data_IF_911158738638
#
_entry.id   IF_911158738638
#
_cell.length_a   1.000
_cell.length_b   1.000
_cell.length_c   1.000
_cell.angle_alpha   90.00
_cell.angle_beta   90.00
_cell.angle_gamma   90.00
#
_symmetry.space_group_name_H-M   'P 1'
#
loop_
_entity.id
_entity.type
_entity.pdbx_description
1 polymer ?
#
# COMPACT_ATOMS: atom_id res chain seq x y z
N UNK A 1 -56.03 -5.63 20.16
CA UNK A 1 -55.08 -4.21 20.19
C UNK A 1 -54.63 -3.13 21.00
N UNK A 2 -56.00 -3.37 22.27
CA UNK A 2 -56.17 -2.06 23.39
C UNK A 2 -55.51 -2.66 24.75
N UNK A 3 -54.60 -3.70 24.76
CA UNK A 3 -53.85 -4.23 26.05
C UNK A 3 -52.62 -3.74 26.34
N UNK A 4 -51.90 -3.53 24.89
CA UNK A 4 -50.07 -2.82 25.08
C UNK A 4 -49.85 -2.07 24.81
N UNK A 5 -51.36 -0.43 25.24
CA UNK A 5 -50.32 0.75 25.08
C UNK A 5 -50.26 1.51 26.79
N UNK A 6 -50.76 0.51 27.80
CA UNK A 6 -51.38 0.68 29.12
C UNK A 6 -49.90 0.65 30.23
N UNK A 7 -48.79 -0.13 29.74
CA UNK A 7 -47.28 0.60 30.19
C UNK A 7 -46.51 0.72 29.30
N UNK A 8 -46.40 2.14 29.09
CA UNK A 8 -44.90 2.29 28.68
C UNK A 8 -44.55 3.20 29.44
N UNK A 9 -43.57 1.80 30.25
CA UNK A 9 -42.76 3.06 31.31
C UNK A 9 -42.21 3.66 31.31
N UNK A 10 -41.75 4.84 31.36
CA UNK A 10 -41.33 6.37 30.89
C UNK A 10 -39.85 6.13 31.32
N UNK A 11 -39.28 4.88 31.67
CA UNK A 11 -38.25 4.90 32.42
C UNK A 11 -37.72 3.46 31.18
N UNK A 12 -37.44 3.28 30.11
CA UNK A 12 -37.09 2.29 29.36
C UNK A 12 -35.58 3.04 29.05
N UNK A 13 -35.19 1.90 30.04
CA UNK A 13 -33.34 2.00 30.30
C UNK A 13 -32.37 1.47 29.41
N UNK A 14 -31.63 1.40 28.81
CA UNK A 14 -30.51 0.74 27.84
C UNK A 14 -30.45 -0.71 28.74
N UNK A 15 -30.23 -0.54 30.16
CA UNK A 15 -30.32 -1.97 30.84
C UNK A 15 -31.60 -2.94 30.29
N UNK A 16 -32.54 -2.16 30.24
CA UNK A 16 -34.24 -3.07 29.92
C UNK A 16 -33.53 -3.37 28.34
N UNK A 17 -33.37 -2.44 27.60
CA UNK A 17 -33.31 -2.71 26.19
C UNK A 17 -31.89 -3.92 25.83
N UNK A 18 -31.25 -3.84 26.89
CA UNK A 18 -30.44 -5.18 26.60
C UNK A 18 -30.87 -6.31 27.10
N UNK A 19 -31.94 -6.09 28.05
CA UNK A 19 -32.41 -7.53 28.83
C UNK A 19 -33.65 -7.94 27.65
N UNK A 20 -34.03 -7.47 26.77
CA UNK A 20 -35.51 -7.71 26.03
C UNK A 20 -34.54 -7.94 24.98
N UNK A 21 -33.53 -7.47 24.30
CA UNK A 21 -33.43 -7.99 22.86
C UNK A 21 -33.20 -8.90 22.74
N UNK A 22 -33.14 -10.07 23.38
CA UNK A 22 -32.76 -11.65 23.12
C UNK A 22 -34.40 -11.41 22.65
N UNK A 23 -35.29 -11.33 23.32
CA UNK A 23 -36.91 -11.20 23.16
C UNK A 23 -37.15 -10.43 22.21
N UNK A 24 -36.89 -9.68 21.81
CA UNK A 24 -36.67 -9.11 20.74
C UNK A 24 -36.71 -9.56 19.47
N UNK A 25 -35.43 -10.00 19.45
CA UNK A 25 -34.81 -11.18 18.55
C UNK A 25 -35.62 -12.29 18.17
N UNK A 26 -35.88 -12.87 19.07
CA UNK A 26 -36.93 -14.30 18.95
C UNK A 26 -38.00 -13.55 18.19
N UNK A 27 -38.84 -12.40 18.27
CA UNK A 27 -39.88 -11.70 18.00
C UNK A 27 -39.95 -11.58 16.37
N UNK A 28 -38.89 -10.93 16.10
CA UNK A 28 -38.52 -10.27 14.76
C UNK A 28 -37.69 -11.00 13.71
N UNK A 29 -36.68 -11.76 13.98
CA UNK A 29 -36.16 -13.27 13.57
C UNK A 29 -36.80 -14.27 13.79
N UNK A 30 -37.96 -14.08 13.14
CA UNK A 30 -39.09 -15.68 12.76
C UNK A 30 -38.35 -15.59 11.37
N UNK A 31 -38.17 -16.86 11.02
CA UNK A 31 -37.72 -17.70 9.60
C UNK A 31 -38.72 -17.06 8.88
N UNK A 32 -40.30 -17.46 9.02
CA UNK A 32 -40.99 -16.68 8.08
C UNK A 32 -41.01 -15.26 7.49
N UNK A 33 -40.64 -14.15 8.88
CA UNK A 33 -40.38 -13.09 8.35
C UNK A 33 -39.08 -12.98 7.73
N UNK A 34 -38.13 -13.48 7.88
CA UNK A 34 -36.50 -13.51 6.90
C UNK A 34 -37.48 -13.87 5.94
N UNK A 35 -37.65 -15.26 5.30
CA UNK A 35 -37.94 -15.58 4.36
C UNK A 35 -39.06 -15.09 3.44
N UNK A 36 -39.71 -14.14 4.01
CA UNK A 36 -40.73 -13.31 3.59
C UNK A 36 -40.17 -11.69 3.25
N UNK A 37 -39.30 -11.22 3.64
CA UNK A 37 -38.27 -10.49 2.99
C UNK A 37 -37.44 -10.39 2.11
N UNK A 38 -36.67 -11.54 2.29
CA UNK A 38 -35.65 -12.25 1.38
C UNK A 38 -36.75 -12.19 0.04
N UNK A 39 -38.05 -13.02 -0.18
CA UNK A 39 -38.79 -13.03 -1.32
C UNK A 39 -39.59 -11.75 -1.84
N UNK A 40 -40.07 -10.65 -0.82
CA UNK A 40 -39.92 -9.34 -0.91
C UNK A 40 -38.58 -8.70 -2.13
N UNK A 41 -37.49 -9.33 -1.32
CA UNK A 41 -36.13 -8.49 -1.85
C UNK A 41 -35.78 -9.13 -3.48
N UNK A 42 -36.66 -10.17 -3.58
CA UNK A 42 -36.26 -11.11 -4.75
C UNK A 42 -35.00 -11.75 -4.67
N UNK A 43 -34.76 -12.12 -3.37
CA UNK A 43 -32.82 -12.74 -2.71
C UNK A 43 -33.82 -14.43 -3.04
N UNK A 44 -34.89 -14.59 -2.45
CA UNK A 44 -35.14 -16.07 -2.70
C UNK A 44 -36.42 -16.50 -2.43
N UNK A 45 -37.21 -17.01 -3.38
CA UNK A 45 -36.38 -17.81 -4.91
C UNK A 45 -35.90 -16.76 -5.28
N UNK A 46 -33.99 -16.83 -6.04
CA UNK A 46 -34.02 -15.90 -6.91
C UNK A 46 -34.73 -15.27 -8.02
N UNK A 47 -35.53 -13.94 -8.06
CA UNK A 47 -36.03 -13.20 -8.85
C UNK A 47 -35.54 -12.23 -9.40
N UNK A 48 -34.84 -12.53 -10.62
CA UNK A 48 -34.19 -11.21 -11.13
C UNK A 48 -35.08 -9.94 -11.24
N UNK A 49 -35.98 -10.31 -11.88
CA UNK A 49 -37.07 -9.04 -12.13
C UNK A 49 -37.08 -8.49 -10.92
N UNK A 50 -37.84 -8.48 -9.66
CA UNK A 50 -37.90 -8.01 -8.44
C UNK A 50 -36.70 -7.41 -7.64
N UNK A 51 -35.98 -8.21 -8.37
CA UNK A 51 -33.95 -7.39 -8.04
C UNK A 51 -34.16 -6.21 -8.22
N UNK A 52 -33.75 -6.52 -9.86
CA UNK A 52 -33.72 -5.24 -10.72
C UNK A 52 -34.68 -4.02 -10.61
N UNK A 53 -35.68 -4.71 -10.21
CA UNK A 53 -36.78 -2.98 -9.96
C UNK A 53 -36.51 -2.43 -8.59
N UNK A 54 -36.07 -3.47 -7.47
CA UNK A 54 -35.74 -2.79 -6.71
C UNK A 54 -34.35 -2.21 -6.44
N UNK A 55 -33.27 -2.29 -7.30
CA UNK A 55 -32.21 -1.69 -7.77
C UNK A 55 -32.39 -0.57 -8.20
N UNK A 56 -33.16 -0.29 -9.17
CA UNK A 56 -34.01 1.17 -10.05
C UNK A 56 -34.43 1.83 -9.16
N UNK A 57 -35.52 1.07 -8.00
CA UNK A 57 -35.58 2.19 -7.07
C UNK A 57 -34.99 3.18 -5.97
N UNK A 58 -33.65 2.20 -5.55
CA UNK A 58 -32.57 2.69 -4.86
C UNK A 58 -31.19 3.12 -5.26
N UNK A 59 -31.33 3.32 -7.05
CA UNK A 59 -29.75 4.11 -7.72
C UNK A 59 -30.90 5.34 -8.04
N UNK A 60 -31.73 5.50 -8.25
CA UNK A 60 -32.61 7.25 -8.06
C UNK A 60 -31.79 7.76 -7.10
N UNK A 61 -31.12 9.12 -7.42
CA UNK A 61 -30.83 9.78 -6.45
C UNK A 61 -31.56 10.22 -5.75
N UNK A 62 -31.76 10.18 -4.08
CA UNK A 62 -32.22 10.76 -3.53
C UNK A 62 -32.58 12.66 -4.14
N UNK A 63 -33.91 12.63 -4.53
CA UNK A 63 -33.95 13.88 -5.05
C UNK A 63 -33.65 15.11 -3.18
N UNK A 64 -33.10 15.42 -3.75
CA UNK A 64 -32.34 16.48 -3.22
C UNK A 64 -32.90 17.39 -2.41
N UNK A 65 -33.91 17.55 -1.19
CA UNK A 65 -34.94 18.10 -0.66
C UNK A 65 -34.90 19.25 -1.32
N UNK A 66 -35.70 20.08 -1.54
CA UNK A 66 -35.53 21.24 -2.46
C UNK A 66 -34.82 22.76 -1.61
N UNK A 67 -33.91 22.81 -2.00
CA UNK A 67 -32.69 24.17 -1.68
C UNK A 67 -34.14 25.45 -2.46
N UNK A 68 -34.00 26.14 -1.49
CA UNK A 68 -35.25 27.78 -1.46
C UNK A 68 -34.32 28.07 -3.18
N UNK A 69 -35.59 28.43 -3.79
CA UNK A 69 -35.47 29.33 -5.06
C UNK A 69 -33.89 30.43 -4.94
N UNK A 70 -33.30 30.40 -5.80
CA UNK A 70 -32.24 31.28 -5.55
C UNK A 70 -32.30 33.01 -6.01
N UNK A 71 -32.07 33.09 -5.27
CA UNK A 71 -31.67 35.04 -5.15
C UNK A 71 -30.11 34.67 -6.02
N UNK A 72 -29.64 35.50 -7.42
CA UNK A 72 -28.28 35.43 -7.64
C UNK A 72 -27.31 35.67 -6.81
N UNK A 73 -26.12 34.66 -7.19
CA UNK A 73 -25.16 34.55 -6.14
C UNK A 73 -24.27 35.95 -6.30
N UNK A 74 -24.05 36.42 -4.90
CA UNK A 74 -23.01 37.11 -4.96
C UNK A 74 -21.68 36.27 -4.42
N UNK A 75 -20.80 36.35 -5.68
CA UNK A 75 -19.71 35.65 -5.39
C UNK A 75 -19.08 35.68 -4.16
N UNK A 76 -18.78 35.39 -3.33
CA UNK A 76 -18.03 35.48 -2.17
C UNK A 76 -16.61 34.41 -2.09
N UNK A 77 -15.41 34.67 -2.15
CA UNK A 77 -14.53 34.08 -2.54
C UNK A 77 -14.78 32.84 -1.44
N UNK A 78 -14.52 31.68 -2.00
CA UNK A 78 -14.35 30.51 -1.65
C UNK A 78 -13.45 30.86 -0.95
N UNK A 79 -13.42 30.37 0.64
CA UNK A 79 -12.37 30.63 2.02
C UNK A 79 -11.81 29.21 1.83
N UNK A 80 -9.96 29.40 1.50
CA UNK A 80 -9.43 28.69 1.75
C UNK A 80 -9.51 27.34 2.81
N UNK A 81 -10.16 26.38 2.52
CA UNK A 81 -10.70 25.30 3.91
C UNK A 81 -9.04 25.38 4.28
N UNK A 82 -8.74 25.64 5.70
CA UNK A 82 -8.14 25.02 6.47
C UNK A 82 -7.65 23.36 6.43
N UNK A 83 -6.88 22.60 5.94
CA UNK A 83 -6.96 21.28 5.92
C UNK A 83 -7.09 21.07 7.76
N UNK A 84 -7.58 20.17 7.69
CA UNK A 84 -7.56 19.37 9.17
C UNK A 84 -6.56 18.61 9.31
N UNK A 85 -5.45 18.97 9.99
CA UNK A 85 -4.40 18.14 10.54
C UNK A 85 -4.75 16.66 10.53
N UNK A 86 -3.72 16.08 10.22
CA UNK A 86 -4.30 14.40 9.78
C UNK A 86 -3.16 13.46 10.99
N UNK A 87 -1.99 14.81 11.19
CA UNK A 87 -0.93 13.81 11.93
C UNK A 87 -0.84 15.36 13.76
N UNK A 88 -0.60 13.89 14.19
CA UNK A 88 0.03 15.07 15.86
C UNK A 88 0.73 16.11 15.07
N UNK A 89 2.14 15.62 14.65
CA UNK A 89 3.18 16.60 14.26
C UNK A 89 2.42 18.24 13.72
N UNK A 90 1.44 17.64 12.53
CA UNK A 90 0.74 18.70 12.11
C UNK A 90 0.19 19.46 12.95
N UNK A 91 -0.32 19.21 14.05
CA UNK A 91 -1.25 19.84 15.08
C UNK A 91 -0.35 20.67 15.99
N UNK A 92 0.95 20.46 15.84
CA UNK A 92 1.56 21.17 16.70
C UNK A 92 2.58 22.41 16.43
N UNK A 93 2.97 21.82 15.04
CA UNK A 93 2.95 23.13 14.12
C UNK A 93 2.07 24.06 13.37
N UNK A 94 0.73 23.73 13.65
CA UNK A 94 -0.52 24.59 13.18
C UNK A 94 -0.65 25.81 14.23
N UNK A 95 -0.46 24.87 15.82
CA UNK A 95 -0.14 25.80 17.41
C UNK A 95 0.40 26.90 17.03
N UNK A 96 1.82 26.43 16.93
CA UNK A 96 2.87 27.20 16.51
C UNK A 96 2.95 28.61 15.76
N UNK A 97 2.26 28.09 14.44
CA UNK A 97 2.25 28.87 13.40
C UNK A 97 1.16 30.24 13.65
N UNK A 98 -0.03 29.55 14.49
CA UNK A 98 -1.35 30.36 15.21
C UNK A 98 -0.69 31.34 16.07
N UNK A 99 0.21 30.44 16.79
CA UNK A 99 1.01 31.82 17.73
C UNK A 99 1.61 32.73 17.22
N UNK A 100 2.54 32.65 16.65
CA UNK A 100 3.43 33.25 15.98
C UNK A 100 2.52 34.39 14.92
N UNK A 101 1.70 34.12 14.70
CA UNK A 101 0.43 35.16 13.48
C UNK A 101 -0.37 35.58 14.77
N UNK A 102 -0.81 35.00 15.79
CA UNK A 102 -1.64 35.41 16.99
C UNK A 102 -1.50 36.79 18.12
N UNK A 103 0.18 36.73 18.15
CA UNK A 103 1.32 37.41 18.99
C UNK A 103 1.51 38.98 18.50
N UNK A 104 0.75 40.10 19.30
CA UNK A 104 0.84 41.43 18.73
C UNK A 104 -0.87 41.72 18.64
N UNK A 105 -1.94 40.88 17.87
CA UNK A 105 -2.57 41.08 17.21
C UNK A 105 -4.23 40.93 18.30
N UNK A 106 -3.87 40.39 19.99
CA UNK A 106 -4.62 40.00 20.58
C UNK A 106 -4.96 41.68 21.49
N UNK A 107 -5.85 41.95 22.26
CA UNK A 107 -5.85 42.59 23.12
C UNK A 107 -5.35 41.93 24.35
N UNK A 108 -4.66 42.58 25.15
CA UNK A 108 -3.94 42.17 26.25
C UNK A 108 -4.69 40.77 27.43
N UNK A 109 -6.19 41.06 27.84
CA UNK A 109 -7.38 39.92 28.55
C UNK A 109 -7.37 39.03 27.62
N UNK A 110 -7.68 39.48 26.01
CA UNK A 110 -7.58 38.01 25.21
C UNK A 110 -6.49 37.05 25.26
N UNK A 111 -5.10 38.05 25.00
CA UNK A 111 -3.74 37.38 24.75
C UNK A 111 -3.54 35.87 26.10
N UNK A 112 -3.74 36.57 27.27
CA UNK A 112 -3.83 35.61 28.49
C UNK A 112 -4.72 34.65 28.01
N UNK A 113 -6.11 34.72 27.46
CA UNK A 113 -6.96 33.37 27.61
C UNK A 113 -6.50 32.82 25.89
N UNK A 114 -5.47 33.14 25.15
CA UNK A 114 -5.23 32.50 24.24
C UNK A 114 -4.12 31.86 24.79
N UNK A 115 -3.10 32.11 25.69
CA UNK A 115 -2.22 31.54 25.99
C UNK A 115 -2.45 30.32 26.98
N UNK A 116 -3.15 30.87 28.02
CA UNK A 116 -3.70 29.47 28.64
C UNK A 116 -4.46 28.60 27.79
N UNK A 117 -5.07 28.77 26.64
CA UNK A 117 -5.59 27.66 25.83
C UNK A 117 -3.95 26.71 25.47
N UNK A 118 -3.51 27.63 24.67
CA UNK A 118 -2.53 27.39 23.97
C UNK A 118 -1.54 26.47 24.49
N UNK A 119 -1.37 26.54 25.71
CA UNK A 119 -0.42 25.81 26.98
C UNK A 119 -1.41 24.64 27.52
N UNK A 120 -2.87 24.42 27.56
CA UNK A 120 -3.57 23.22 27.61
C UNK A 120 -3.69 22.00 26.54
N UNK A 121 -3.38 22.91 24.67
CA UNK A 121 -3.40 22.56 24.02
C UNK A 121 -2.06 21.48 23.82
N UNK A 122 -0.68 22.21 24.05
CA UNK A 122 0.19 21.69 24.18
C UNK A 122 0.19 20.68 25.01
N UNK A 123 -0.24 20.69 25.96
CA UNK A 123 -0.61 19.61 27.48
C UNK A 123 -1.19 18.15 26.91
N UNK A 124 -2.67 18.52 26.25
CA UNK A 124 -3.20 17.38 26.04
C UNK A 124 -2.51 16.54 24.34
N UNK A 125 -1.42 17.60 23.66
CA UNK A 125 -0.59 16.94 22.73
C UNK A 125 0.48 16.30 23.80
N UNK A 126 1.18 16.84 24.29
CA UNK A 126 1.96 16.22 25.20
C UNK A 126 1.94 14.48 25.64
N UNK A 127 0.80 14.74 26.20
CA UNK A 127 0.00 13.27 26.76
C UNK A 127 -0.56 11.87 25.88
N UNK A 128 -1.00 13.00 24.53
CA UNK A 128 -1.59 11.87 23.19
C UNK A 128 -0.39 11.57 22.75
N UNK A 129 0.96 12.19 22.77
CA UNK A 129 2.37 11.80 22.18
C UNK A 129 3.35 10.39 23.15
N UNK A 130 2.99 10.57 24.40
CA UNK A 130 2.86 9.65 25.26
C UNK A 130 2.20 8.32 25.22
N UNK A 131 0.86 8.47 25.08
CA UNK A 131 0.00 7.56 24.61
C UNK A 131 0.35 6.40 23.52
N UNK A 132 0.74 6.94 22.60
CA UNK A 132 1.41 6.88 21.23
C UNK A 132 2.80 5.64 21.23
N UNK A 133 3.89 6.54 22.27
CA UNK A 133 4.69 5.41 22.63
C UNK A 133 4.58 4.18 23.43
N UNK A 134 3.48 4.42 24.48
CA UNK A 134 3.28 3.43 25.08
C UNK A 134 2.46 2.20 24.18
N UNK A 135 1.74 2.48 23.33
CA UNK A 135 1.27 1.23 22.52
C UNK A 135 2.24 1.25 21.42
N UNK A 136 3.53 1.65 20.96
CA UNK A 136 4.55 1.15 20.55
C UNK A 136 4.97 0.60 21.02
N UNK A 137 5.49 0.73 22.45
CA UNK A 137 6.36 -0.31 22.96
C UNK A 137 5.51 -1.55 23.65
N UNK A 138 3.70 -1.32 23.86
CA UNK A 138 3.38 -2.33 23.97
C UNK A 138 3.09 -3.43 22.75
N UNK A 139 3.17 -3.19 21.46
CA UNK A 139 3.14 -3.71 20.47
C UNK A 139 4.38 -4.44 20.14
N UNK A 140 5.63 -3.75 20.45
CA UNK A 140 7.04 -4.73 20.66
C UNK A 140 7.03 -5.78 21.54
N UNK A 141 6.68 -5.40 23.11
CA UNK A 141 6.37 -6.48 23.52
C UNK A 141 5.58 -7.74 23.05
N UNK A 142 4.82 -7.83 22.49
CA UNK A 142 3.56 -8.63 22.03
C UNK A 142 4.34 -9.67 21.23
N UNK A 143 4.99 -8.32 19.87
CA UNK A 143 5.40 -9.22 18.89
C UNK A 143 6.66 -9.69 19.62
N UNK A 144 7.39 -9.58 19.84
CA UNK A 144 9.14 -10.34 21.07
C UNK A 144 7.88 -11.52 21.69
N UNK A 145 7.10 -11.73 22.29
CA UNK A 145 6.48 -12.38 22.76
C UNK A 145 5.68 -13.82 22.13
N UNK A 146 5.38 -13.08 21.14
CA UNK A 146 5.02 -14.16 19.78
C UNK A 146 5.90 -14.74 19.06
N UNK A 147 7.17 -14.40 19.43
CA UNK A 147 8.85 -15.08 18.93
C UNK A 147 9.00 -15.92 20.25
N UNK A 148 8.72 -15.56 21.46
CA UNK A 148 9.07 -16.28 22.23
C UNK A 148 8.09 -17.87 22.72
N UNK A 149 7.13 -18.00 22.34
CA UNK A 149 5.98 -18.81 22.63
C UNK A 149 6.60 -20.02 21.82
N UNK A 150 7.08 -19.89 20.73
CA UNK A 150 7.74 -20.94 19.73
C UNK A 150 8.73 -21.74 20.09
N UNK A 151 9.64 -21.46 20.92
CA UNK A 151 10.84 -22.09 21.62
C UNK A 151 10.89 -22.68 23.06
N UNK A 152 9.65 -23.63 23.09
CA UNK A 152 9.91 -24.58 23.53
C UNK A 152 10.56 -25.78 22.08
N UNK A 153 11.47 -25.36 21.84
CA UNK A 153 11.74 -26.13 20.95
C UNK A 153 12.38 -27.41 21.50
N UNK A 154 11.40 -28.50 21.67
CA UNK A 154 11.74 -29.72 21.76
C UNK A 154 12.54 -30.49 20.86
N UNK A 155 13.91 -30.74 21.18
CA UNK A 155 15.46 -31.24 20.10
C UNK A 155 14.87 -32.37 19.73
N UNK A 156 13.39 -33.22 20.84
CA UNK A 156 13.14 -33.99 20.21
C UNK A 156 12.11 -34.58 20.95
N UNK A 157 11.00 -35.66 20.18
CA UNK A 157 9.62 -36.33 20.48
C UNK A 157 10.10 -38.00 20.53
N UNK A 158 10.79 -38.36 22.09
CA UNK A 158 11.58 -39.35 22.40
C UNK A 158 12.58 -39.99 21.67
N UNK A 159 13.31 -40.39 22.36
CA UNK A 159 14.18 -41.27 22.39
C UNK A 159 15.93 -40.61 23.08
N UNK A 160 16.52 -41.98 23.33
CA UNK A 160 17.77 -41.05 23.94
C UNK A 160 18.88 -40.31 23.36
N UNK A 161 19.41 -38.89 23.29
CA UNK A 161 19.98 -38.32 22.92
C UNK A 161 21.59 -38.35 23.05
N UNK A 162 22.31 -38.60 22.91
CA UNK A 162 23.67 -38.43 23.15
C UNK A 162 24.36 -37.02 22.86
N UNK A 163 25.01 -36.48 23.76
CA UNK A 163 25.74 -35.20 24.02
C UNK A 163 26.22 -34.60 22.82
N UNK A 164 26.84 -35.58 21.86
CA UNK A 164 27.26 -35.27 20.86
C UNK A 164 26.39 -34.21 19.82
N UNK A 165 25.45 -35.81 19.56
CA UNK A 165 24.14 -35.87 18.56
C UNK A 165 23.51 -34.45 19.09
N UNK A 166 23.48 -34.10 20.09
CA UNK A 166 22.55 -32.76 20.64
C UNK A 166 23.44 -31.41 20.07
N UNK A 167 24.75 -31.90 20.30
CA UNK A 167 25.88 -30.51 20.49
C UNK A 167 25.47 -30.19 18.63
N UNK A 168 25.85 -31.41 17.80
CA UNK A 168 25.70 -31.25 16.19
C UNK A 168 24.26 -30.21 15.58
N UNK A 169 22.90 -31.09 16.69
CA UNK A 169 21.91 -30.75 15.59
C UNK A 169 21.87 -28.48 16.26
N UNK A 170 22.12 -28.57 17.23
CA UNK A 170 22.43 -26.84 17.58
C UNK A 170 22.98 -26.62 17.18
N UNK A 171 24.14 -27.01 16.17
CA UNK A 171 25.29 -26.45 14.94
C UNK A 171 24.96 -26.41 13.95
N UNK A 172 23.69 -27.25 13.31
CA UNK A 172 23.67 -27.41 12.31
C UNK A 172 22.17 -26.67 12.02
N UNK A 173 21.27 -26.47 13.38
CA UNK A 173 20.04 -25.46 13.35
C UNK A 173 21.01 -23.63 13.36
N UNK A 174 21.66 -23.56 13.97
CA UNK A 174 22.37 -22.25 13.87
C UNK A 174 23.46 -21.87 12.61
N UNK A 175 23.82 -22.76 11.53
CA UNK A 175 24.21 -23.03 10.39
C UNK A 175 22.87 -22.79 9.40
N UNK A 176 21.97 -23.64 9.61
CA UNK A 176 20.72 -23.11 8.74
C UNK A 176 19.86 -21.81 9.04
N UNK A 177 19.67 -21.40 10.55
CA UNK A 177 19.51 -20.50 10.91
C UNK A 177 20.49 -18.75 10.51
N UNK A 178 21.53 -18.61 9.84
CA UNK A 178 22.81 -18.05 9.48
C UNK A 178 22.26 -18.10 8.22
N UNK A 179 22.35 -19.18 7.09
CA UNK A 179 21.89 -19.15 5.85
C UNK A 179 20.34 -18.32 5.83
N UNK A 180 19.20 -18.61 6.67
CA UNK A 180 17.59 -17.83 6.63
C UNK A 180 18.07 -16.96 6.24
N UNK A 181 19.08 -15.82 7.26
CA UNK A 181 19.58 -14.68 7.54
C UNK A 181 20.10 -13.98 6.68
N UNK A 182 21.46 -14.01 5.98
CA UNK A 182 21.79 -14.38 4.83
C UNK A 182 20.80 -14.00 3.67
N UNK A 183 20.16 -14.97 3.40
CA UNK A 183 19.45 -15.24 2.06
C UNK A 183 18.17 -14.00 2.64
N UNK A 184 17.63 -13.65 3.99
CA UNK A 184 16.71 -12.35 3.93
C UNK A 184 17.59 -11.26 3.16
N UNK A 185 18.65 -10.77 4.11
CA UNK A 185 19.69 -9.67 3.84
C UNK A 185 20.03 -9.49 2.38
N UNK A 186 20.27 -10.73 1.68
CA UNK A 186 20.92 -10.52 -0.03
C UNK A 186 19.43 -10.27 -1.10
N UNK A 187 18.12 -11.09 0.11
CA UNK A 187 16.53 -10.59 -1.04
C UNK A 187 16.48 -8.97 -0.27
N UNK A 188 16.68 -8.39 0.62
CA UNK A 188 16.12 -6.80 0.53
C UNK A 188 17.67 -5.71 0.24
N UNK A 189 18.59 -6.62 -0.16
CA UNK A 189 19.70 -5.79 -0.71
C UNK A 189 19.11 -5.88 -2.73
N UNK A 190 19.14 -6.80 -3.16
CA UNK A 190 18.19 -6.95 -4.49
C UNK A 190 17.16 -6.11 -4.28
N UNK A 191 16.15 -6.27 -3.89
CA UNK A 191 14.93 -5.18 -3.77
C UNK A 191 15.35 -3.97 -3.62
N UNK A 192 16.25 -3.12 -2.85
CA UNK A 192 16.56 -1.56 -2.66
C UNK A 192 17.67 -1.74 -4.17
N UNK A 193 18.14 -2.33 -4.56
CA UNK A 193 19.02 -2.42 -5.86
C UNK A 193 18.00 -2.11 -6.88
N UNK A 194 16.94 -3.01 -7.07
CA UNK A 194 16.04 -2.89 -8.46
C UNK A 194 14.76 -1.92 -7.98
N UNK A 195 14.81 -1.50 -6.87
CA UNK A 195 14.33 0.43 -6.40
C UNK A 195 14.73 1.19 -7.06
N UNK A 196 16.14 1.63 -6.87
CA UNK A 196 17.13 2.27 -7.15
C UNK A 196 16.79 2.71 -8.53
N UNK A 197 17.51 1.29 -9.08
CA UNK A 197 17.26 1.00 -10.48
C UNK A 197 16.21 1.57 -11.22
N UNK A 198 14.86 1.09 -11.13
CA UNK A 198 13.78 1.86 -11.60
C UNK A 198 13.53 3.66 -11.63
N UNK A 199 14.33 3.95 -9.92
CA UNK A 199 14.37 5.08 -9.90
C UNK A 199 15.17 6.21 -11.25
N UNK A 200 16.43 5.60 -11.05
CA UNK A 200 17.14 6.02 -12.39
C UNK A 200 16.37 6.01 -13.63
N UNK A 201 15.63 5.50 -13.90
CA UNK A 201 15.11 5.23 -15.21
C UNK A 201 14.05 6.01 -15.61
N UNK A 202 13.37 6.06 -14.23
CA UNK A 202 12.28 6.79 -14.13
C UNK A 202 13.08 8.71 -14.62
N UNK A 203 14.07 9.07 -14.01
CA UNK A 203 14.63 10.60 -14.38
C UNK A 203 15.37 10.42 -15.01
N UNK A 204 15.58 9.23 -15.95
CA UNK A 204 16.97 9.48 -17.50
C UNK A 204 15.30 9.18 -18.33
N UNK A 205 14.22 8.56 -18.23
CA UNK A 205 13.10 9.25 -19.25
C UNK A 205 13.09 10.72 -19.07
N UNK A 206 12.69 11.48 -17.71
CA UNK A 206 12.13 12.68 -17.94
C UNK A 206 13.39 13.93 -18.08
N UNK A 207 14.63 13.02 -17.71
CA UNK A 207 15.69 14.10 -18.45
C UNK A 207 15.96 14.40 -20.17
N UNK A 208 15.32 12.79 -20.58
CA UNK A 208 15.39 12.99 -22.17
C UNK A 208 14.30 13.71 -22.71
N UNK A 209 12.78 13.65 -21.94
CA UNK A 209 11.90 14.71 -22.04
C UNK A 209 12.28 16.29 -22.52
N UNK A 210 12.54 16.35 -21.10
CA UNK A 210 13.55 17.69 -20.84
C UNK A 210 14.23 18.42 -22.17
N UNK A 211 15.51 17.26 -22.80
CA UNK A 211 16.20 17.38 -23.14
C UNK A 211 15.86 17.36 -24.97
N UNK A 212 14.62 16.59 -25.12
CA UNK A 212 13.77 16.51 -26.32
C UNK A 212 12.79 18.10 -26.41
N UNK A 213 12.40 18.50 -25.03
CA UNK A 213 11.84 20.22 -25.35
C UNK A 213 12.78 21.22 -25.53
N UNK A 214 13.81 20.95 -24.82
CA UNK A 214 14.86 21.95 -24.77
C UNK A 214 15.31 22.58 -26.36
N UNK A 215 15.60 21.13 -27.20
CA UNK A 215 16.22 20.88 -28.59
C UNK A 215 14.79 21.61 -29.71
N UNK A 216 13.54 21.56 -29.10
CA UNK A 216 12.48 21.91 -30.00
C UNK A 216 12.63 23.68 -29.49
N UNK A 217 12.90 24.21 -28.64
CA UNK A 217 12.90 25.54 -28.45
C UNK A 217 14.03 25.89 -28.91
N UNK A 218 15.16 25.69 -28.98
CA UNK A 218 16.11 26.51 -29.90
C UNK A 218 15.82 26.55 -30.80
N UNK A 219 15.40 25.37 -31.38
CA UNK A 219 15.08 25.61 -32.84
C UNK A 219 14.34 26.06 -33.45
N UNK A 220 13.27 26.09 -32.67
CA UNK A 220 12.29 27.41 -32.73
C UNK A 220 12.78 28.75 -33.29
N UNK A 221 13.96 28.99 -31.87
CA UNK A 221 14.08 30.45 -31.90
C UNK A 221 15.53 30.98 -32.76
N UNK A 222 16.09 29.49 -33.14
CA UNK A 222 17.33 29.63 -34.15
C UNK A 222 16.18 29.96 -35.68
N UNK A 223 15.49 29.37 -36.29
CA UNK A 223 14.11 29.13 -36.92
C UNK A 223 13.87 30.90 -37.38
N UNK A 224 13.48 31.75 -36.14
CA UNK A 224 12.89 33.03 -35.53
C UNK A 224 13.96 33.96 -35.67
N UNK A 225 15.61 33.01 -35.59
CA UNK A 225 16.71 34.71 -35.68
C UNK A 225 17.00 34.77 -34.37
N UNK A 226 16.23 34.70 -33.00
CA UNK A 226 16.30 35.00 -32.20
C UNK A 226 17.30 34.20 -31.32
N UNK A 227 18.29 34.95 -30.78
CA UNK A 227 19.17 34.68 -29.84
C UNK A 227 18.86 33.54 -29.11
N UNK A 228 19.39 32.64 -28.66
CA UNK A 228 18.83 31.51 -27.54
C UNK A 228 19.45 31.60 -26.21
N UNK A 229 18.45 31.85 -25.17
CA UNK A 229 18.81 32.18 -24.12
C UNK A 229 19.50 31.13 -23.32
N UNK A 230 20.35 31.48 -22.53
CA UNK A 230 21.09 30.52 -21.24
C UNK A 230 21.28 29.81 -20.95
N UNK A 231 19.65 29.78 -20.58
CA UNK A 231 19.08 28.25 -19.97
C UNK A 231 19.11 27.28 -21.11
N UNK A 232 18.80 27.67 -22.39
CA UNK A 232 18.98 26.45 -23.24
C UNK A 232 20.35 26.09 -23.98
N UNK A 233 21.54 26.55 -23.34
CA UNK A 233 23.03 26.20 -24.01
C UNK A 233 23.12 25.33 -23.62
N UNK A 234 23.28 24.29 -22.13
CA UNK A 234 23.60 23.46 -21.67
C UNK A 234 22.57 22.37 -21.82
N UNK A 235 23.56 21.10 -22.37
CA UNK A 235 22.87 20.06 -22.73
C UNK A 235 21.87 19.41 -21.35
N UNK A 236 20.69 18.98 -21.04
CA UNK A 236 20.48 18.31 -19.67
C UNK A 236 21.21 16.76 -19.92
N UNK A 237 22.16 16.44 -18.51
CA UNK A 237 22.65 15.15 -18.58
C UNK A 237 21.67 14.00 -18.67
N UNK A 238 21.75 13.09 -19.00
CA UNK A 238 20.88 11.72 -18.90
C UNK A 238 21.23 11.31 -17.61
N UNK A 239 21.04 11.15 -16.76
CA UNK A 239 21.35 10.07 -15.44
C UNK A 239 21.48 8.76 -15.57
N UNK A 240 20.67 8.09 -16.60
CA UNK A 240 20.65 6.71 -17.11
C UNK A 240 22.22 6.43 -17.71
N UNK A 241 22.67 7.43 -18.71
CA UNK A 241 23.83 7.24 -19.12
C UNK A 241 25.14 7.28 -18.78
N UNK A 242 25.46 7.92 -17.61
CA UNK A 242 26.60 8.43 -16.69
C UNK A 242 26.82 6.60 -15.94
N UNK A 243 26.11 6.10 -16.11
CA UNK A 243 25.49 4.90 -14.99
C UNK A 243 26.09 3.54 -15.72
N UNK A 244 26.51 3.78 -17.22
CA UNK A 244 27.27 2.63 -17.67
C UNK A 244 28.83 2.47 -17.13
N UNK A 245 29.09 1.60 -16.41
CA UNK A 245 30.38 1.43 -16.13
C UNK A 245 31.46 1.75 -17.38
N UNK A 246 32.18 2.09 -16.92
CA UNK A 246 32.87 2.35 -18.14
C UNK A 246 34.23 1.35 -18.43
N UNK A 247 33.82 0.87 -19.43
CA UNK A 247 34.80 -0.61 -19.52
C UNK A 247 36.12 -0.12 -18.71
N UNK A 248 36.27 -0.36 -18.13
CA UNK A 248 38.08 -0.11 -17.26
C UNK A 248 39.22 -0.53 -18.55
N UNK A 249 39.48 1.29 -18.61
CA UNK A 249 40.22 1.38 -19.98
C UNK A 249 41.79 0.58 -19.77
N UNK A 250 42.13 -0.28 -20.64
CA UNK A 250 43.04 -1.17 -20.06
C UNK A 250 44.46 -1.16 -19.29
N UNK A 251 44.88 -1.26 -18.26
CA UNK A 251 45.69 -1.77 -17.69
C UNK A 251 46.44 -3.01 -17.88
N UNK A 252 47.32 -2.15 -19.13
CA UNK A 252 48.31 -2.95 -19.98
C UNK A 252 49.51 -3.05 -18.68
N UNK A 253 49.00 -3.99 -17.67
CA UNK A 253 49.63 -4.91 -17.37
C UNK A 253 50.00 -5.93 -18.00
N UNK A 254 51.35 -6.35 -18.60
CA UNK A 254 51.42 -7.72 -19.29
C UNK A 254 51.69 -8.41 -18.17
N UNK A 255 50.76 -9.55 -18.07
CA UNK A 255 51.32 -10.71 -17.02
C UNK A 255 50.45 -11.67 -18.80
N UNK A 256 52.05 -12.29 -19.90
CA UNK A 256 52.06 -13.35 -20.03
C UNK A 256 52.14 -14.62 -19.42
N UNK A 257 50.29 -15.58 -19.50
CA UNK A 257 49.96 -16.15 -19.00
C UNK A 257 49.69 -17.23 -20.04
N UNK A 258 51.05 -17.96 -20.37
CA UNK A 258 51.23 -19.38 -20.96
C UNK A 258 49.97 -19.92 -21.12
N UNK A 259 49.41 -20.81 -21.82
CA UNK A 259 48.30 -21.39 -22.20
C UNK A 259 48.88 -23.46 -21.64
N UNK A 260 48.63 -23.36 -20.39
CA UNK A 260 48.96 -24.85 -20.32
C UNK A 260 48.63 -25.20 -18.26
N UNK A 261 47.98 -25.18 -17.74
CA UNK A 261 47.18 -26.06 -16.71
C UNK A 261 46.06 -27.19 -16.55
N UNK A 262 46.32 -28.09 -17.60
CA UNK A 262 45.72 -29.43 -17.22
C UNK A 262 45.59 -29.62 -15.77
N UNK A 263 44.80 -29.42 -14.65
CA UNK A 263 44.46 -30.33 -13.81
C UNK A 263 43.63 -31.37 -13.64
N UNK A 264 45.45 -32.59 -14.31
CA UNK A 264 44.75 -33.94 -14.11
C UNK A 264 44.41 -34.18 -12.73
N UNK A 265 43.59 -34.29 -12.22
CA UNK A 265 42.89 -35.46 -11.18
C UNK A 265 42.75 -36.63 -11.47
N UNK A 266 43.88 -37.02 -10.88
CA UNK A 266 44.19 -38.74 -10.75
C UNK A 266 42.63 -38.84 -10.62
N UNK A 267 42.43 -40.23 -11.52
CA UNK A 267 40.93 -40.72 -11.02
C UNK A 267 40.95 -41.98 -10.16
N UNK A 268 41.97 -42.06 -9.03
CA UNK A 268 42.28 -42.84 -7.82
C UNK A 268 42.21 -42.05 -6.38
N UNK A 269 42.00 -40.12 -6.64
CA UNK A 269 42.08 -39.57 -5.08
C UNK A 269 40.76 -40.14 -4.50
N UNK A 270 40.94 -40.15 -3.40
CA UNK A 270 40.21 -40.53 -2.35
C UNK A 270 38.51 -39.44 -2.52
N UNK A 271 39.22 -38.12 -2.76
CA UNK A 271 38.09 -37.01 -2.98
C UNK A 271 37.57 -37.30 -4.01
N UNK A 272 38.02 -38.00 -5.24
CA UNK A 272 36.83 -38.37 -6.95
C UNK A 272 35.94 -39.71 -5.59
N UNK A 273 36.99 -40.54 -4.83
CA UNK A 273 35.74 -42.10 -4.63
C UNK A 273 34.51 -41.12 -3.37
N UNK A 274 34.99 -39.87 -2.94
CA UNK A 274 33.74 -39.78 -2.01
C UNK A 274 33.11 -39.04 -2.64
N UNK A 275 33.24 -38.11 -3.59
CA UNK A 275 32.04 -37.43 -4.49
C UNK A 275 31.14 -38.49 -5.23
N UNK A 276 31.85 -40.08 -5.46
CA UNK A 276 31.35 -40.72 -6.24
C UNK A 276 30.15 -41.20 -5.00
N UNK A 277 30.55 -41.71 -4.01
CA UNK A 277 29.76 -41.82 -2.51
C UNK A 277 28.60 -41.41 -2.15
N UNK A 278 28.93 -40.10 -2.58
CA UNK A 278 27.56 -39.07 -1.95
C UNK A 278 26.86 -38.94 -3.18
N UNK A 279 27.00 -39.00 -4.72
CA UNK A 279 26.06 -39.43 -5.40
C UNK A 279 25.11 -40.50 -5.35
N UNK A 280 25.65 -41.73 -5.18
CA UNK A 280 25.22 -43.07 -5.16
C UNK A 280 24.36 -42.96 -3.78
N UNK A 281 24.41 -42.20 -2.85
CA UNK A 281 24.09 -42.05 -1.59
C UNK A 281 22.51 -40.54 -1.72
N UNK A 282 22.16 -40.38 -3.06
CA UNK A 282 21.20 -39.78 -3.28
C UNK A 282 19.75 -40.35 -4.03
N UNK A 283 20.31 -41.76 -4.62
CA UNK A 283 19.37 -42.68 -4.62
C UNK A 283 18.19 -43.15 -4.14
N UNK A 284 17.63 -42.23 -3.08
CA UNK A 284 16.61 -42.37 -2.88
C UNK A 284 15.34 -40.79 -2.53
N UNK A 285 14.84 -41.18 -3.53
CA UNK A 285 13.41 -39.77 -3.55
C UNK A 285 12.99 -40.62 -4.85
N UNK A 286 12.54 -41.94 -4.28
CA UNK A 286 11.33 -42.86 -4.71
C UNK A 286 10.22 -42.22 -3.56
N UNK A 287 9.21 -41.97 -4.14
CA UNK A 287 8.04 -41.73 -3.45
C UNK A 287 7.70 -40.90 -3.01
N UNK A 288 6.30 -40.10 -3.04
CA UNK A 288 5.66 -39.46 -2.83
C UNK A 288 5.29 -37.94 -2.86
N UNK A 289 5.20 -37.33 -4.08
CA UNK A 289 4.87 -36.01 -4.19
C UNK A 289 3.88 -36.16 -5.44
N UNK A 290 2.53 -36.90 -4.71
CA UNK A 290 1.26 -36.70 -5.54
C UNK A 290 1.17 -35.61 -5.61
N UNK A 291 0.93 -34.59 -7.00
CA UNK A 291 1.07 -33.19 -7.66
C UNK A 291 -1.02 -33.60 -7.75
N UNK A 292 -1.63 -32.63 -7.60
CA UNK A 292 -2.93 -32.81 -7.38
C UNK A 292 -3.20 -32.28 -8.97
N UNK A 293 -2.96 -33.08 -10.17
CA UNK A 293 -3.52 -32.80 -11.59
C UNK A 293 -4.88 -32.83 -11.54
N UNK A 294 -5.38 -31.53 -12.84
CA UNK A 294 -5.86 -31.06 -12.79
C UNK A 294 -7.15 -32.61 -13.41
N UNK A 295 -8.76 -32.45 -12.79
CA UNK A 295 -9.31 -33.31 -13.77
C UNK A 295 -10.13 -33.01 -14.68
N UNK A 296 -9.65 -33.62 -15.93
CA UNK A 296 -10.04 -33.18 -16.70
C UNK A 296 -11.23 -34.21 -16.93
N UNK A 297 -13.16 -33.14 -16.60
CA UNK A 297 -14.09 -34.42 -17.11
C UNK A 297 -14.30 -35.07 -18.26
N UNK A 298 -13.39 -36.11 -18.41
CA UNK A 298 -14.14 -36.90 -20.23
C UNK A 298 -15.21 -37.26 -19.41
N UNK A 299 -16.09 -36.55 -20.41
CA UNK A 299 -17.41 -37.12 -21.05
C UNK A 299 -17.93 -38.59 -20.73
N UNK A 300 -18.58 -39.17 -20.38
CA UNK A 300 -18.90 -40.47 -20.98
C UNK A 300 -20.73 -40.49 -21.59
N UNK A 301 -20.95 -41.16 -22.21
CA UNK A 301 -21.90 -40.45 -23.34
C UNK A 301 -22.93 -41.45 -22.88
N UNK A 302 -24.07 -40.50 -22.56
CA UNK A 302 -25.37 -40.95 -21.92
C UNK A 302 -25.86 -41.89 -22.83
N UNK A 303 -26.76 -43.04 -22.65
CA UNK A 303 -27.52 -43.61 -23.81
C UNK A 303 -28.44 -42.84 -23.95
N UNK A 304 -29.35 -43.12 -24.90
CA UNK A 304 -30.48 -42.57 -25.67
C UNK A 304 -31.71 -43.36 -24.81
N UNK A 305 -32.71 -43.03 -24.46
CA UNK A 305 -34.12 -43.61 -24.47
C UNK A 305 -35.36 -42.71 -24.91
N UNK A 306 -36.28 -43.68 -25.75
CA UNK A 306 -37.25 -43.04 -26.87
C UNK A 306 -38.39 -42.67 -26.48
N UNK A 307 -38.29 -42.04 -27.60
CA UNK A 307 -40.34 -41.77 -27.38
C UNK A 307 -41.01 -40.77 -26.46
N UNK A 308 -41.63 -39.59 -27.15
CA UNK A 308 -42.75 -39.11 -27.36
C UNK A 308 -43.27 -38.15 -28.28
N UNK A 309 -44.02 -38.85 -29.14
CA UNK A 309 -44.98 -38.30 -30.50
C UNK A 309 -45.62 -36.91 -30.26
N UNK A 310 -45.81 -36.31 -31.28
CA UNK A 310 -47.03 -35.70 -31.67
C UNK A 310 -47.11 -33.88 -31.36
N UNK A 311 -46.64 -32.69 -31.81
CA UNK A 311 -47.68 -32.54 -32.80
C UNK A 311 -47.22 -31.19 -34.13
N UNK A 312 -47.64 -31.72 -35.17
CA UNK A 312 -47.64 -30.71 -36.31
C UNK A 312 -48.91 -29.34 -36.09
N UNK A 313 -48.31 -28.34 -35.89
CA UNK A 313 -49.29 -27.52 -36.88
C UNK A 313 -48.06 -25.98 -37.49
N UNK A 314 -49.27 -25.72 -38.86
CA UNK A 314 -48.41 -25.59 -39.61
C UNK A 314 -48.14 -23.71 -39.76
N UNK A 315 -47.32 -23.37 -40.06
CA UNK A 315 -46.97 -22.20 -40.63
C UNK A 315 -47.67 -20.90 -40.98
N UNK A 316 -47.93 -19.73 -41.23
CA UNK A 316 -48.03 -18.75 -42.22
C UNK A 316 -46.50 -18.19 -42.11
N UNK A 317 -45.84 -18.12 -43.58
CA UNK A 317 -45.80 -16.75 -44.67
C UNK A 317 -46.28 -15.89 -44.03
N UNK A 318 -44.97 -14.92 -43.44
CA UNK A 318 -45.38 -13.28 -44.67
C UNK A 318 -43.79 -12.46 -44.19
N UNK A 319 -42.86 -12.01 -45.10
CA UNK A 319 -42.63 -10.66 -45.56
C UNK A 319 -41.01 -10.66 -44.73
N UNK A 320 -40.17 -11.16 -45.52
CA UNK A 320 -39.26 -10.08 -45.89
C UNK A 320 -39.34 -8.64 -45.62
N UNK A 321 -38.08 -8.13 -44.49
CA UNK A 321 -37.41 -6.81 -44.81
C UNK A 321 -35.73 -7.05 -44.79
N UNK A 322 -35.12 -6.92 -45.76
CA UNK A 322 -33.70 -6.28 -45.96
C UNK A 322 -33.27 -5.14 -45.37
N UNK A 323 -32.00 -5.02 -44.27
CA UNK A 323 -31.60 -4.29 -44.26
C UNK A 323 -29.95 -5.05 -43.55
N UNK A 324 -29.12 -4.77 -44.77
CA UNK A 324 -27.68 -4.64 -44.40
C UNK A 324 -27.42 -3.73 -44.08
N UNK A 325 -26.32 -3.45 -42.65
CA UNK A 325 -24.97 -3.26 -42.44
C UNK A 325 -24.24 -3.60 -41.16
N UNK A 326 -23.13 -3.66 -41.94
CA UNK A 326 -21.63 -4.33 -41.22
C UNK A 326 -21.31 -3.61 -40.34
N UNK A 327 -21.00 -4.00 -38.92
CA UNK A 327 -19.60 -4.74 -38.50
C UNK A 327 -18.76 -3.48 -38.69
N UNK A 328 -17.59 -4.10 -36.74
CA UNK A 328 -16.74 -3.23 -36.72
C UNK A 328 -16.86 -2.04 -35.87
N UNK A 329 -16.64 -2.28 -34.30
CA UNK A 329 -15.58 -2.89 -33.54
C UNK A 329 -15.44 -2.13 -31.99
N UNK A 330 -15.47 -2.56 -31.25
CA UNK A 330 -14.24 -2.75 -29.90
C UNK A 330 -14.04 -0.66 -29.64
N UNK A 331 -14.26 -0.05 -28.38
CA UNK A 331 -13.91 0.06 -27.83
C UNK A 331 -14.04 0.86 -26.57
N UNK A 332 -14.04 -0.23 -25.31
CA UNK A 332 -14.11 -0.11 -23.56
C UNK A 332 -12.99 1.31 -23.45
N UNK A 333 -13.54 2.30 -23.50
CA UNK A 333 -12.33 3.36 -22.34
C UNK A 333 -12.46 3.53 -21.55
N UNK A 334 -11.51 3.09 -20.61
CA UNK A 334 -11.63 3.13 -19.11
C UNK A 334 -11.03 4.21 -18.86
N UNK A 335 -11.39 4.71 -18.27
CA UNK A 335 -11.38 5.99 -17.29
C UNK A 335 -10.77 5.91 -15.97
N UNK A 336 -9.55 5.82 -16.00
CA UNK A 336 -8.76 6.55 -15.22
C UNK A 336 -8.02 7.98 -14.56
N UNK A 337 -9.14 8.19 -13.31
CA UNK A 337 -8.65 9.30 -12.73
C UNK A 337 -7.40 9.06 -12.32
N UNK A 338 -6.62 10.45 -12.83
CA UNK A 338 -5.28 10.72 -12.45
C UNK A 338 -5.16 11.48 -11.14
N UNK A 339 -5.16 11.40 -9.98
CA UNK A 339 -4.61 12.66 -9.14
C UNK A 339 -3.21 12.86 -9.43
N UNK A 340 -2.91 13.69 -9.61
CA UNK A 340 -1.55 14.10 -9.26
C UNK A 340 -0.97 14.97 -8.15
N UNK A 341 -0.81 14.58 -7.19
CA UNK A 341 0.01 15.05 -5.62
C UNK A 341 1.10 16.35 -6.08
N UNK A 342 0.61 17.26 -6.28
CA UNK A 342 1.97 18.22 -6.34
C UNK A 342 2.43 18.95 -4.84
N UNK A 343 3.71 18.04 -4.57
CA UNK A 343 4.01 18.22 -3.42
C UNK A 343 5.42 19.10 -3.62
N UNK A 344 5.50 20.78 -4.38
CA UNK A 344 6.00 21.48 -4.34
C UNK A 344 6.82 21.92 -3.26
N UNK A 345 8.25 21.14 -3.00
CA UNK A 345 8.97 21.73 -2.18
C UNK A 345 9.83 22.94 -2.93
N UNK A 346 9.95 24.27 -1.96
CA UNK A 346 10.14 25.37 -1.75
C UNK A 346 11.46 25.25 -0.78
N UNK A 347 12.70 24.92 -1.67
CA UNK A 347 14.03 25.42 -1.02
C UNK A 347 14.28 27.00 -1.55
N UNK A 348 14.21 27.80 -0.93
CA UNK A 348 15.16 29.13 -0.55
C UNK A 348 16.34 28.92 -0.33
N UNK A 349 17.50 29.62 -1.02
CA UNK A 349 18.72 29.76 -0.23
C UNK A 349 19.14 31.44 0.01
N UNK A 350 19.23 31.70 1.22
CA UNK A 350 19.95 33.03 1.26
C UNK A 350 20.09 33.20 3.09
N UNK A 351 20.58 33.61 3.47
CA UNK A 351 22.28 34.45 3.08
C UNK A 351 23.47 33.77 3.58
N UNK A 352 23.96 33.12 3.47
CA UNK A 352 25.68 33.67 4.45
C UNK A 352 26.10 35.23 4.57
N UNK A 353 27.09 35.48 5.31
CA UNK A 353 27.65 36.54 5.62
C UNK A 353 27.10 37.78 7.05
N UNK A 354 27.83 37.47 7.94
CA UNK A 354 28.52 38.61 8.34
C UNK A 354 29.36 38.40 9.24
N UNK A 355 31.03 38.34 9.48
CA UNK A 355 32.16 37.93 9.95
C UNK A 355 32.36 39.43 10.96
N UNK A 356 32.97 39.10 12.08
CA UNK A 356 33.74 39.98 12.49
C UNK A 356 33.73 40.40 14.17
N UNK A 357 34.18 40.61 15.19
CA UNK A 357 34.75 40.84 16.07
C UNK A 357 34.44 40.50 17.48
N UNK A 358 35.36 39.80 18.02
CA UNK A 358 36.34 40.45 18.91
C UNK A 358 35.64 40.69 20.21
N UNK A 359 36.27 39.77 21.24
CA UNK A 359 35.98 41.16 22.80
C UNK A 359 36.53 40.12 24.06
N UNK A 360 37.74 39.71 23.87
CA UNK A 360 38.56 39.55 25.16
C UNK A 360 38.15 40.82 26.86
N UNK A 361 38.12 40.46 27.15
CA UNK A 361 37.88 40.73 28.38
C UNK A 361 36.97 40.33 30.04
N UNK A 362 37.29 40.11 31.32
CA UNK A 362 38.60 40.29 31.85
C UNK A 362 38.40 39.59 33.36
N UNK A 363 39.33 39.01 33.99
CA UNK A 363 39.12 38.77 35.05
C UNK A 363 38.95 40.18 36.34
N UNK A 364 38.32 39.85 37.22
CA UNK A 364 38.69 41.33 38.64
C UNK A 364 38.09 40.39 39.79
N UNK A 365 38.13 39.42 40.73
CA UNK A 365 39.40 39.53 41.79
C UNK A 365 38.24 41.48 42.73
N UNK A 366 38.00 40.70 43.29
CA UNK A 366 37.80 41.27 44.76
C UNK A 366 39.04 42.36 45.13
N UNK A 367 38.43 42.85 46.27
CA UNK A 367 37.46 42.80 47.55
C UNK A 367 37.08 43.93 48.56
N UNK A 368 35.79 43.68 48.92
CA UNK A 368 35.43 44.43 50.71
C UNK A 368 35.82 45.95 51.41
N UNK A 369 35.18 46.05 52.20
CA UNK A 369 34.62 45.40 53.57
C UNK A 369 33.06 45.89 53.17
#
# INVERSE_FOLDING_TARGET
>A
MHDSIRDIDLNYNVASLIRDLSHIREQTFKESTITHSFQKAGIWPISLNIAIQKLRVYSKPKPQRRRRPITPPLTLPLRPITPKPSSYKESERGLQRWTIKLTGLLSSPSQKSYDNFSTGIAEVLASGRLEQLDLQVLRQQVDGKKGKNRSRAQLQVGGELTIERAHELRAAKAEEAARKARAKEARIAREAASRAKKQLRRLGVDARKQERLRKKRVKALLRAGNPVPPEDLDPIPDPEAGSKPEPEAGSVLGFNSEPGFELELDPGSQLALQLQRELENTGEWGEEWEWPSQATQKAKPRQATPNYAKSRIVPPQLRRHKTTTTQDNDDTRRDRYKTTDKTRIYTMPWMAKVAGEEGKKGRGLFPEP
#
